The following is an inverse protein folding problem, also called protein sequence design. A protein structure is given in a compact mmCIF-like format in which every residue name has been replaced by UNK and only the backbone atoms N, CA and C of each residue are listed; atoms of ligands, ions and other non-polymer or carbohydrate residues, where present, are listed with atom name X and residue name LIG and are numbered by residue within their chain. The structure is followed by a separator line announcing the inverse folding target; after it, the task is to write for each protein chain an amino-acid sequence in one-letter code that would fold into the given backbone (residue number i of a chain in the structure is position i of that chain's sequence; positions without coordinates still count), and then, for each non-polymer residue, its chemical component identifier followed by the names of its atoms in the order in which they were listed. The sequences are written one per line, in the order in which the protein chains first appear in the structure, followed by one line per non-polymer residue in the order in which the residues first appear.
data_IF_570464785564
#
_entry.id   IF_570464785564
#
_cell.length_a   1.000
_cell.length_b   1.000
_cell.length_c   1.000
_cell.angle_alpha   90.00
_cell.angle_beta   90.00
_cell.angle_gamma   90.00
#
_symmetry.space_group_name_H-M   'P 1'
#
loop_
_entity.id
_entity.type
_entity.pdbx_description
1 polymer ?
#
# COMPACT_ATOMS: atom_id res chain seq x y z
N UNK A 1 2.88 11.11 13.97
CA UNK A 1 3.18 10.15 13.61
C UNK A 1 1.82 9.89 12.26
N UNK A 2 1.94 10.35 10.65
CA UNK A 2 1.32 10.81 9.93
C UNK A 2 1.12 9.26 8.90
N UNK A 3 0.32 8.36 8.91
CA UNK A 3 0.23 7.31 7.78
C UNK A 3 -1.13 7.40 6.96
N UNK A 4 -0.94 7.70 5.43
CA UNK A 4 -1.66 7.87 4.73
C UNK A 4 -2.00 6.82 3.89
N UNK A 5 -3.18 5.98 3.53
CA UNK A 5 -3.06 4.87 2.52
C UNK A 5 -4.48 5.19 1.56
N UNK A 6 -3.98 5.42 0.29
CA UNK A 6 -4.55 5.96 -0.36
C UNK A 6 -4.95 4.86 -1.64
N UNK A 7 -6.14 3.98 -1.98
CA UNK A 7 -6.25 3.05 -2.82
C UNK A 7 -7.32 3.36 -3.33
N UNK A 8 -7.51 2.73 -5.13
CA UNK A 8 -8.72 2.55 -5.82
C UNK A 8 -9.47 1.71 -5.42
N UNK A 9 -10.45 1.64 -5.32
CA UNK A 9 -11.42 0.56 -4.94
C UNK A 9 -12.70 0.23 -5.39
N UNK A 10 -12.66 1.32 -6.64
CA UNK A 10 -13.77 1.01 -7.32
C UNK A 10 -13.36 -0.16 -9.01
N UNK A 11 -12.58 -0.82 -8.74
CA UNK A 11 -11.93 -1.48 -9.72
C UNK A 11 -11.34 -2.78 -9.84
N UNK A 12 -11.15 -4.04 -10.13
CA UNK A 12 -10.66 -5.44 -10.16
C UNK A 12 -11.07 -6.02 -9.06
N UNK A 13 -10.54 -6.68 -8.03
CA UNK A 13 -10.52 -7.12 -7.16
C UNK A 13 -10.93 -6.50 -5.96
N UNK A 14 -10.49 -5.34 -5.90
CA UNK A 14 -11.45 -4.58 -4.84
C UNK A 14 -12.59 -3.79 -4.85
N UNK A 15 -13.27 -4.06 -6.43
CA UNK A 15 -14.61 -3.36 -6.22
C UNK A 15 -15.50 -4.92 -5.67
N UNK A 16 -14.64 -6.35 -6.06
CA UNK A 16 -15.57 -7.09 -5.69
C UNK A 16 -15.61 -7.81 -4.09
N UNK A 17 -14.23 -7.42 -3.30
CA UNK A 17 -14.42 -7.71 -2.28
C UNK A 17 -13.24 -6.84 -1.46
N UNK A 18 -13.60 -5.69 -1.16
CA UNK A 18 -13.45 -4.72 -0.54
C UNK A 18 -12.25 -4.94 0.59
N UNK A 19 -13.33 -5.46 1.65
CA UNK A 19 -12.68 -5.93 3.17
C UNK A 19 -11.49 -7.14 3.26
N UNK A 20 -11.90 -7.92 2.08
CA UNK A 20 -10.95 -9.65 2.30
C UNK A 20 -9.67 -8.58 1.64
N UNK A 21 -9.83 -8.05 0.49
CA UNK A 21 -8.73 -7.38 -0.51
C UNK A 21 -8.11 -6.69 -0.05
N UNK A 22 -8.12 -5.92 0.61
CA UNK A 22 -7.21 -5.10 1.30
C UNK A 22 -6.93 -5.29 2.20
N UNK A 23 -7.51 -6.23 3.44
CA UNK A 23 -7.25 -7.09 4.46
C UNK A 23 -5.33 -7.91 3.91
N UNK A 24 -5.83 -8.49 2.85
CA UNK A 24 -5.03 -9.39 2.47
C UNK A 24 -3.56 -8.40 2.11
N UNK A 25 -4.16 -7.12 1.01
CA UNK A 25 -2.99 -6.24 0.87
C UNK A 25 -2.22 -5.63 2.37
N UNK A 26 -2.66 -5.33 3.19
CA UNK A 26 -2.27 -4.90 4.54
C UNK A 26 -1.42 -6.09 4.84
N UNK A 27 -1.80 -7.23 5.20
CA UNK A 27 -1.05 -8.24 5.48
C UNK A 27 0.06 -8.42 5.32
N UNK A 28 -0.17 -8.56 3.61
CA UNK A 28 1.32 -9.00 2.73
C UNK A 28 1.99 -7.69 3.11
N UNK A 29 2.03 -6.09 2.93
CA UNK A 29 2.76 -5.27 3.28
C UNK A 29 3.33 -4.98 4.22
N UNK A 30 2.51 -5.38 5.46
CA UNK A 30 3.24 -5.69 6.80
C UNK A 30 4.13 -6.66 7.01
N UNK A 31 3.91 -7.41 6.56
CA UNK A 31 5.03 -8.91 6.28
C UNK A 31 6.26 -8.36 6.03
N UNK A 32 6.14 -7.98 4.68
CA UNK A 32 7.08 -7.51 4.11
C UNK A 32 7.59 -5.91 4.38
N UNK A 33 7.88 -5.37 5.25
CA UNK A 33 7.90 -4.46 5.75
C UNK A 33 10.04 -4.56 6.33
N UNK A 34 9.82 -5.91 6.84
CA UNK A 34 10.97 -6.44 7.17
C UNK A 34 12.19 -6.59 6.22
N UNK A 35 11.96 -6.47 4.97
CA UNK A 35 12.46 -5.98 3.56
C UNK A 35 13.04 -4.83 3.51
N UNK A 36 12.83 -3.88 3.90
CA UNK A 36 12.71 -2.61 3.67
C UNK A 36 13.91 -1.88 4.65
N UNK A 37 14.89 -0.79 4.23
CA UNK A 37 15.40 -0.50 5.44
C UNK A 37 14.79 0.94 6.09
N UNK A 38 13.64 1.12 5.94
CA UNK A 38 12.77 1.74 6.75
C UNK A 38 13.12 3.58 6.69
N UNK A 39 13.77 3.94 5.24
CA UNK A 39 13.79 5.04 5.55
C UNK A 39 13.23 6.24 4.31
N UNK A 40 13.13 7.78 4.70
CA UNK A 40 12.74 8.83 3.45
C UNK A 40 12.82 7.83 1.99
N UNK A 41 12.05 8.03 1.17
CA UNK A 41 11.89 7.34 -0.42
C UNK A 41 11.46 6.09 -0.22
N UNK A 42 12.08 5.17 0.72
CA UNK A 42 11.58 3.67 0.36
C UNK A 42 9.81 3.57 0.36
N UNK A 43 9.65 2.41 -0.54
CA UNK A 43 8.25 2.84 -1.54
C UNK A 43 7.80 1.37 -2.06
N UNK A 44 6.72 0.63 -2.52
CA UNK A 44 6.54 -0.13 -3.14
C UNK A 44 5.24 0.00 -3.71
N UNK A 45 5.03 -0.14 -5.53
CA UNK A 45 3.61 -0.10 -5.76
C UNK A 45 2.88 -1.66 -4.40
N UNK A 46 1.68 -1.57 -4.37
CA UNK A 46 0.26 -2.23 -3.79
C UNK A 46 -0.30 -3.07 -5.31
N UNK A 47 -0.48 -4.36 -5.06
CA UNK A 47 -1.03 -4.97 -5.73
C UNK A 47 -2.02 -5.97 -5.49
N UNK A 48 -2.96 -5.87 -5.87
CA UNK A 48 -4.06 -6.75 -5.96
C UNK A 48 -4.12 -8.68 -5.90
N UNK A 49 -5.54 -9.58 -5.59
CA UNK A 49 -4.71 -10.57 -5.78
C UNK A 49 -4.39 -11.28 -7.10
N UNK A 50 -5.22 -10.59 -7.92
CA UNK A 50 -4.64 -10.68 -9.73
C UNK A 50 -3.43 -9.97 -10.00
N UNK A 51 -2.62 -9.85 -9.59
CA UNK A 51 -1.09 -8.97 -9.80
C UNK A 51 -1.60 -7.66 -10.54
N UNK A 52 -2.52 -6.98 -10.56
CA UNK A 52 -2.74 -5.70 -10.51
C UNK A 52 -2.62 -4.68 -9.82
N UNK A 53 -1.77 -3.46 -10.38
CA UNK A 53 -1.74 -2.50 -9.53
C UNK A 53 -2.65 -1.61 -9.18
N UNK A 54 -2.65 -1.46 -7.85
CA UNK A 54 -4.03 -1.01 -7.25
C UNK A 54 -3.60 0.47 -6.09
N UNK A 55 -2.32 0.70 -6.32
CA UNK A 55 -1.54 1.65 -4.93
C UNK A 55 -0.32 1.92 -5.04
N UNK A 56 0.20 2.49 -4.29
CA UNK A 56 1.55 2.56 -3.33
C UNK A 56 1.57 3.12 -2.33
N UNK A 57 2.84 2.77 -1.27
CA UNK A 57 3.07 3.31 -0.57
C UNK A 57 4.63 4.11 -0.31
N UNK A 58 4.76 5.03 0.77
CA UNK A 58 6.20 5.73 0.59
C UNK A 58 6.69 5.95 1.99
N UNK A 59 7.55 5.82 2.09
CA UNK A 59 8.17 6.65 3.36
C UNK A 59 8.98 8.13 2.62
N UNK A 60 8.02 8.79 3.89
CA UNK A 60 8.58 10.41 3.14
C UNK A 60 9.21 10.91 5.01
N UNK A 61 10.03 12.01 4.60
CA UNK A 61 10.28 12.68 5.96
C UNK A 61 9.29 13.82 5.92
N UNK A 62 9.70 13.51 7.44
CA UNK A 62 8.29 15.27 7.73
C UNK A 62 8.71 16.54 7.35
N UNK A 63 7.50 17.45 6.70
CA UNK A 63 7.91 18.22 5.52
C UNK A 63 7.87 18.62 4.58
N UNK A 64 7.80 17.21 3.54
CA UNK A 64 7.68 16.96 1.98
C UNK A 64 6.18 16.30 1.25
N UNK A 65 5.29 17.31 2.37
CA UNK A 65 4.37 17.25 1.66
C UNK A 65 3.67 18.65 1.66
N UNK A 66 4.10 19.42 0.27
CA UNK A 66 4.13 20.20 -0.18
C UNK A 66 3.63 20.92 -1.51
#
# INVERSE_FOLDING_TARGET
MKFLLEVNVDDGRLAEDPVGELGRILRYWGGNLRHYAMKPGDGSAIYDSDYQEVGQWRLVAAGQDA
#
